data_IF_964365562587
#
_entry.id   IF_964365562587
#
_cell.length_a   1.000
_cell.length_b   1.000
_cell.length_c   1.000
_cell.angle_alpha   90.00
_cell.angle_beta   90.00
_cell.angle_gamma   90.00
#
_symmetry.space_group_name_H-M   'P 1'
#
loop_
_entity.id
_entity.type
_entity.pdbx_description
1 polymer ?
#
# COMPACT_ATOMS: atom_id res chain seq x y z
N UNK A 1 -14.45 24.68 -1.89
CA UNK A 1 -14.31 23.66 -3.30
C UNK A 1 -15.20 22.54 -2.38
N UNK A 2 -15.31 21.44 -3.33
CA UNK A 2 -16.17 20.54 -2.84
C UNK A 2 -15.08 18.99 -2.40
N UNK A 3 -15.60 18.46 -1.77
CA UNK A 3 -14.63 17.39 -0.88
C UNK A 3 -15.62 16.39 0.28
N UNK A 4 -14.71 15.39 0.17
CA UNK A 4 -15.18 14.47 1.24
C UNK A 4 -14.59 14.48 3.13
N UNK A 5 -15.35 15.17 3.84
CA UNK A 5 -14.72 15.85 5.32
C UNK A 5 -15.38 14.64 6.25
N UNK A 6 -14.44 14.38 7.38
CA UNK A 6 -15.23 13.86 8.45
C UNK A 6 -16.31 14.91 9.21
N UNK A 7 -17.27 14.93 9.35
CA UNK A 7 -18.30 15.39 9.92
C UNK A 7 -18.74 15.42 11.57
N UNK A 8 -18.57 14.38 12.10
CA UNK A 8 -18.52 13.65 13.19
C UNK A 8 -18.17 12.58 13.52
N UNK A 9 -17.26 11.99 14.62
CA UNK A 9 -16.76 10.75 14.69
C UNK A 9 -18.04 9.55 14.39
N UNK A 10 -17.06 8.41 12.96
CA UNK A 10 -18.10 8.05 12.11
C UNK A 10 -18.31 7.92 10.73
N UNK A 11 -18.59 9.57 10.91
CA UNK A 11 -19.18 10.06 9.37
C UNK A 11 -18.48 10.71 8.78
N UNK A 12 -18.58 10.53 7.47
CA UNK A 12 -18.52 11.79 6.43
C UNK A 12 -19.07 12.19 5.69
N UNK A 13 -19.68 13.72 4.84
CA UNK A 13 -20.31 14.29 4.29
C UNK A 13 -20.00 15.06 3.13
N UNK A 14 -19.97 15.10 2.17
CA UNK A 14 -20.10 16.02 1.24
C UNK A 14 -20.15 17.31 1.35
N UNK A 15 -19.07 18.01 1.57
CA UNK A 15 -18.81 19.94 2.36
C UNK A 15 -18.67 20.52 0.51
N UNK A 16 -19.36 21.45 0.15
CA UNK A 16 -19.21 22.00 -0.70
C UNK A 16 -18.58 23.72 -0.80
N UNK A 17 -18.22 24.27 0.26
CA UNK A 17 -17.78 25.01 0.62
C UNK A 17 -16.47 25.30 1.12
N UNK A 18 -15.79 24.67 1.19
CA UNK A 18 -13.89 24.16 1.79
C UNK A 18 -13.55 24.88 1.14
N UNK A 19 -12.73 25.91 1.58
CA UNK A 19 -11.28 26.56 1.30
C UNK A 19 -10.48 25.95 0.79
N UNK A 20 -9.42 26.59 -0.28
CA UNK A 20 -8.41 26.26 -0.95
C UNK A 20 -7.29 25.50 -0.14
N UNK A 21 -6.54 24.58 -0.33
CA UNK A 21 -5.83 24.06 0.79
C UNK A 21 -4.37 25.51 0.93
N UNK A 22 -4.15 25.45 1.87
CA UNK A 22 -2.84 26.49 2.05
C UNK A 22 -1.76 25.51 1.51
N UNK A 23 -0.85 26.86 0.50
CA UNK A 23 0.83 26.14 -0.22
C UNK A 23 1.32 25.92 0.90
N UNK A 24 2.33 24.64 1.07
CA UNK A 24 3.51 24.35 1.72
C UNK A 24 4.51 23.90 0.49
N UNK A 25 5.95 24.33 1.01
CA UNK A 25 7.21 24.62 0.46
C UNK A 25 7.54 23.15 -0.59
N UNK A 26 6.78 22.34 0.58
CA UNK A 26 7.49 20.63 0.11
C UNK A 26 6.17 20.25 -0.78
N UNK A 27 5.20 20.57 -1.02
CA UNK A 27 3.94 20.30 -1.73
C UNK A 27 3.72 20.99 -2.90
N UNK A 28 2.82 20.16 -3.76
CA UNK A 28 2.12 20.74 -4.70
C UNK A 28 0.65 21.19 -4.54
N UNK A 29 0.08 21.86 -5.25
CA UNK A 29 -0.78 22.22 -5.58
C UNK A 29 -1.70 21.17 -6.20
N UNK A 30 -2.95 19.95 -6.31
CA UNK A 30 -3.10 19.25 -7.53
C UNK A 30 -4.40 19.62 -7.98
N UNK A 31 -5.26 19.77 -8.97
CA UNK A 31 -6.10 19.44 -9.15
C UNK A 31 -6.66 17.95 -9.08
N UNK A 32 -7.50 17.96 -8.73
CA UNK A 32 -7.78 16.36 -8.74
C UNK A 32 -8.55 15.63 -9.94
N UNK A 33 -8.36 15.09 -10.53
CA UNK A 33 -9.06 14.03 -11.35
C UNK A 33 -9.87 12.58 -11.58
N UNK A 34 -9.39 11.97 -10.88
CA UNK A 34 -9.75 10.29 -10.52
C UNK A 34 -8.73 10.40 -8.77
N UNK A 35 -9.70 9.52 -8.67
CA UNK A 35 -9.14 8.80 -6.92
C UNK A 35 -9.40 7.22 -6.70
N UNK A 36 -8.62 6.74 -5.80
CA UNK A 36 -9.27 4.99 -5.48
C UNK A 36 -9.07 4.74 -4.03
N UNK A 37 -10.57 4.24 -3.93
CA UNK A 37 -11.23 3.75 -2.93
C UNK A 37 -9.58 2.45 -2.46
N UNK A 38 -9.42 2.74 -1.24
CA UNK A 38 -8.74 1.89 -0.26
C UNK A 38 -9.24 1.78 1.14
N UNK A 39 -9.64 0.13 1.94
CA UNK A 39 -9.90 0.17 3.09
C UNK A 39 -9.10 0.89 4.46
N UNK A 40 -8.76 1.61 4.05
CA UNK A 40 -7.95 2.62 5.05
C UNK A 40 -9.28 3.78 4.82
N UNK A 41 -9.48 4.30 3.95
CA UNK A 41 -10.14 5.10 3.85
C UNK A 41 -11.35 5.16 4.72
N UNK A 42 -11.93 3.99 5.05
CA UNK A 42 -13.66 4.21 6.02
C UNK A 42 -13.18 3.77 7.58
N UNK A 43 -11.77 2.50 7.18
CA UNK A 43 -11.73 2.69 8.86
C UNK A 43 -11.03 4.16 9.14
N UNK A 44 -10.32 4.62 8.93
CA UNK A 44 -10.52 6.34 9.31
C UNK A 44 -11.73 7.30 9.64
N UNK A 45 -12.57 7.03 8.67
CA UNK A 45 -14.20 7.60 8.94
C UNK A 45 -14.52 7.18 10.10
N UNK A 46 -14.57 6.06 10.13
CA UNK A 46 -15.19 5.23 11.44
C UNK A 46 -14.80 5.14 12.85
N UNK A 47 -13.45 4.96 13.05
CA UNK A 47 -12.50 5.09 13.66
C UNK A 47 -11.63 5.64 14.19
N UNK A 48 -10.96 6.43 13.78
CA UNK A 48 -9.66 7.61 13.65
C UNK A 48 -9.85 8.62 12.94
N UNK A 49 -10.20 9.27 12.10
CA UNK A 49 -10.38 10.83 12.09
C UNK A 49 -11.28 11.36 12.68
N UNK A 50 -10.91 12.57 12.77
CA UNK A 50 -11.66 13.35 14.27
C UNK A 50 -12.18 14.28 12.80
N UNK A 51 -13.32 15.45 13.77
CA UNK A 51 -14.42 16.12 12.75
C UNK A 51 -13.39 17.32 11.80
N UNK A 52 -13.36 17.23 10.71
CA UNK A 52 -13.02 18.51 10.14
C UNK A 52 -11.81 17.58 8.69
N UNK A 53 -11.13 16.50 9.24
CA UNK A 53 -10.70 15.87 8.61
C UNK A 53 -10.76 15.45 6.97
N UNK A 54 -9.97 16.19 6.34
CA UNK A 54 -9.82 15.15 4.74
C UNK A 54 -9.68 13.48 4.32
N UNK A 55 -10.75 12.88 3.93
CA UNK A 55 -10.43 11.84 3.74
C UNK A 55 -9.95 11.42 2.39
N UNK A 56 -9.44 10.11 2.32
CA UNK A 56 -9.18 9.67 0.86
C UNK A 56 -7.13 9.88 0.88
N UNK A 57 -6.86 8.29 0.48
CA UNK A 57 -5.85 8.26 0.44
C UNK A 57 -4.95 8.51 -1.43
N UNK A 58 -5.46 7.93 -1.99
CA UNK A 58 -4.98 7.70 -3.49
C UNK A 58 -5.67 9.02 -4.69
N UNK A 59 -4.92 9.09 -5.49
CA UNK A 59 -5.05 10.73 -6.31
C UNK A 59 -4.56 10.55 -7.51
N UNK A 60 -5.18 10.81 -8.67
CA UNK A 60 -4.04 11.21 -9.85
C UNK A 60 -5.25 12.64 -10.54
N UNK A 61 -4.31 13.35 -10.45
CA UNK A 61 -4.90 14.94 -10.91
C UNK A 61 -3.67 15.63 -11.58
N UNK A 62 -4.02 17.24 -12.20
CA UNK A 62 -3.15 18.27 -12.94
C UNK A 62 -2.41 18.70 -12.01
N UNK A 63 -0.94 19.26 -11.79
CA UNK A 63 0.12 20.04 -10.98
C UNK A 63 -1.06 21.66 -11.20
N UNK A 64 -1.46 22.22 -10.59
CA UNK A 64 -1.92 23.56 -10.31
C UNK A 64 -0.52 24.68 -9.89
N UNK A 65 0.33 24.39 -9.27
CA UNK A 65 1.45 24.67 -8.13
C UNK A 65 2.04 24.11 -7.86
N UNK A 66 3.41 24.52 -7.48
CA UNK A 66 4.55 23.64 -7.15
C UNK A 66 4.82 24.47 -5.96
N UNK A 67 5.62 23.52 -4.53
CA UNK A 67 6.14 24.82 -3.41
C UNK A 67 7.63 24.50 -4.13
N UNK A 68 8.10 25.85 -3.87
CA UNK A 68 9.63 25.68 -3.82
C UNK A 68 10.68 24.96 -2.95
N UNK A 69 10.31 24.24 -2.17
CA UNK A 69 11.28 23.37 -1.60
C UNK A 69 11.10 22.15 -2.57
N UNK A 70 10.64 22.05 -3.34
CA UNK A 70 10.32 20.41 -4.09
C UNK A 70 11.70 20.74 -5.09
N UNK A 71 12.24 19.50 -5.01
CA UNK A 71 13.26 19.44 -5.85
C UNK A 71 13.46 18.60 -7.23
N UNK A 72 12.17 18.07 -7.40
CA UNK A 72 12.04 17.36 -8.52
C UNK A 72 11.67 18.67 -9.60
N UNK A 73 11.77 17.77 -11.05
CA UNK A 73 11.22 18.76 -12.14
C UNK A 73 9.68 19.32 -12.20
N UNK A 74 8.85 19.02 -11.49
CA UNK A 74 7.53 19.15 -11.38
C UNK A 74 7.69 20.62 -12.19
N UNK A 75 6.26 20.69 -12.99
CA UNK A 75 5.53 22.07 -13.61
C UNK A 75 4.28 21.91 -13.48
N UNK A 76 3.95 23.46 -13.57
CA UNK A 76 2.13 23.30 -13.65
C UNK A 76 1.58 22.54 -15.03
N UNK A 77 0.49 22.20 -14.79
CA UNK A 77 0.23 20.91 -16.38
C UNK A 77 0.74 19.45 -15.71
N UNK A 78 1.59 19.58 -15.50
CA UNK A 78 1.93 17.73 -15.19
C UNK A 78 0.80 16.74 -14.86
N UNK A 79 1.13 16.08 -15.53
CA UNK A 79 0.07 15.04 -14.82
C UNK A 79 0.31 13.76 -13.88
N UNK A 80 -0.07 14.23 -12.71
CA UNK A 80 0.64 13.25 -11.58
C UNK A 80 -0.16 12.59 -10.76
N UNK A 81 0.79 11.17 -10.28
CA UNK A 81 -0.40 10.20 -9.06
C UNK A 81 0.29 10.41 -7.51
N UNK A 82 -0.12 9.45 -7.35
CA UNK A 82 0.20 9.08 -5.83
C UNK A 82 -0.23 9.06 -4.47
N UNK A 83 0.32 8.87 -3.48
CA UNK A 83 -0.79 8.60 -2.05
C UNK A 83 -0.32 9.77 -1.13
N UNK A 84 -1.15 10.12 -0.69
CA UNK A 84 -1.44 11.43 0.65
C UNK A 84 -1.82 10.90 2.20
N UNK A 85 -1.81 11.53 3.05
CA UNK A 85 -2.50 11.33 3.94
C UNK A 85 -3.69 11.08 4.75
N UNK A 86 -4.62 10.65 3.64
CA UNK A 86 -6.11 11.05 3.98
C UNK A 86 -6.48 10.72 5.69
N UNK A 87 -7.38 11.73 6.29
CA UNK A 87 -7.44 11.46 7.86
C UNK A 87 -6.29 12.08 8.81
N UNK A 88 -5.69 12.49 8.24
CA UNK A 88 -4.64 12.97 9.40
C UNK A 88 -5.01 14.03 10.07
N UNK A 89 -4.80 13.67 11.29
CA UNK A 89 -5.41 15.01 12.52
C UNK A 89 -4.19 15.67 12.95
N UNK A 90 -2.96 15.59 12.68
CA UNK A 90 -2.21 16.61 12.79
C UNK A 90 -2.25 18.09 11.45
N UNK A 91 -2.82 17.47 10.50
CA UNK A 91 -2.77 18.38 9.45
C UNK A 91 -4.49 17.67 8.38
N UNK A 92 -5.62 18.54 9.30
CA UNK A 92 -6.61 18.29 8.64
C UNK A 92 -7.29 18.44 6.97
N UNK A 93 -6.11 19.54 6.60
CA UNK A 93 -6.28 19.66 4.88
C UNK A 93 -5.56 18.43 3.75
N UNK A 94 -4.90 17.70 4.88
CA UNK A 94 -4.28 16.25 3.95
C UNK A 94 -5.53 15.42 3.60
N UNK A 95 -5.49 14.94 2.54
CA UNK A 95 -6.14 13.87 2.08
C UNK A 95 -6.78 14.05 0.18
N UNK A 96 -7.46 13.20 -0.36
CA UNK A 96 -7.30 12.84 -1.26
C UNK A 96 -8.68 13.13 -1.91
N UNK A 97 -9.95 12.85 -1.55
CA UNK A 97 -11.43 13.30 -1.90
C UNK A 97 -11.66 14.76 -1.62
N UNK A 98 -10.98 15.68 -2.27
CA UNK A 98 -11.34 17.35 -2.82
C UNK A 98 -10.80 17.66 -3.90
N UNK A 99 -11.65 18.50 -5.09
CA UNK A 99 -11.17 18.89 -6.25
C UNK A 99 -9.95 19.33 -6.57
N UNK A 100 -9.71 19.89 -5.25
CA UNK A 100 -7.75 20.44 -5.42
C UNK A 100 -7.28 20.24 -3.75
N UNK A 101 -6.04 19.65 -3.57
CA UNK A 101 -5.38 18.76 -2.57
C UNK A 101 -3.65 19.27 -2.77
N UNK A 102 -3.30 19.06 -1.18
CA UNK A 102 -1.73 19.11 -1.73
C UNK A 102 -1.26 17.91 -1.47
N UNK A 103 0.01 17.89 -2.16
CA UNK A 103 0.64 16.74 -2.46
C UNK A 103 1.87 16.14 -2.12
N UNK A 104 2.53 15.69 -1.65
CA UNK A 104 4.01 16.35 -1.15
C UNK A 104 4.66 15.57 -2.16
N UNK A 105 5.69 16.51 -2.58
CA UNK A 105 6.61 16.25 -4.24
C UNK A 105 7.54 15.12 -4.09
N UNK A 106 8.22 14.63 -2.92
CA UNK A 106 8.70 13.05 -3.19
C UNK A 106 7.98 12.20 -2.61
N UNK A 107 6.72 11.92 -2.75
CA UNK A 107 5.92 10.92 -2.73
C UNK A 107 4.78 11.29 -3.54
N UNK A 108 5.16 12.19 -4.50
CA UNK A 108 4.34 12.29 -6.24
C UNK A 108 5.06 11.34 -7.46
N UNK A 109 4.64 11.18 -8.33
CA UNK A 109 5.53 10.40 -9.38
C UNK A 109 4.71 11.09 -10.56
N UNK A 110 5.26 11.80 -11.83
CA UNK A 110 4.61 11.57 -13.03
C UNK A 110 3.99 10.49 -13.82
N UNK A 111 2.82 10.46 -14.16
CA UNK A 111 1.75 9.48 -15.06
C UNK A 111 2.47 9.53 -16.47
N UNK A 112 2.85 8.45 -16.19
CA UNK A 112 3.07 7.87 -17.43
C UNK A 112 2.26 8.54 -19.09
N UNK A 113 3.08 8.51 -20.02
CA UNK A 113 2.12 8.58 -21.39
C UNK A 113 0.55 7.66 -21.72
N UNK A 114 1.28 6.16 -21.26
CA UNK A 114 0.34 5.03 -21.62
C UNK A 114 -0.67 4.85 -20.44
N UNK A 115 -0.66 5.79 -19.56
CA UNK A 115 -1.50 5.54 -18.58
C UNK A 115 -2.89 6.66 -18.79
N UNK A 116 -3.96 5.97 -18.27
CA UNK A 116 -4.93 7.38 -17.80
C UNK A 116 -5.05 7.79 -16.24
N UNK A 117 -5.69 8.79 -16.09
CA UNK A 117 -5.91 9.41 -14.50
C UNK A 117 -6.34 8.18 -13.85
N UNK A 118 -7.63 7.36 -14.49
CA UNK A 118 -8.01 6.20 -13.79
C UNK A 118 -7.08 5.26 -13.64
N UNK A 119 -6.28 4.83 -13.80
CA UNK A 119 -5.45 3.85 -14.01
C UNK A 119 -4.21 4.01 -12.83
N UNK A 120 -3.73 5.43 -13.48
CA UNK A 120 -2.71 6.13 -12.73
C UNK A 120 -3.05 5.58 -10.86
N UNK A 121 -4.34 6.35 -10.49
CA UNK A 121 -4.70 6.31 -9.15
C UNK A 121 -5.12 5.17 -8.60
N UNK A 122 -5.06 4.18 -9.34
CA UNK A 122 -5.06 2.89 -8.41
C UNK A 122 -3.76 1.93 -8.08
N UNK A 123 -2.88 3.20 -7.95
CA UNK A 123 -1.52 2.87 -7.92
C UNK A 123 -0.64 3.10 -6.51
N UNK A 124 -1.05 4.42 -5.72
CA UNK A 124 -0.68 5.37 -5.15
C UNK A 124 0.03 4.67 -3.70
N UNK A 125 -1.12 4.64 -2.99
CA UNK A 125 -0.83 3.22 -1.57
C UNK A 125 -0.41 1.80 -2.01
N UNK A 126 -1.07 1.31 -3.01
CA UNK A 126 -0.65 0.12 -3.40
C UNK A 126 0.96 -0.15 -3.85
N UNK A 127 1.58 0.91 -4.35
CA UNK A 127 3.34 0.90 -4.79
C UNK A 127 3.80 1.57 -3.36
N UNK A 128 3.45 2.28 -2.97
CA UNK A 128 4.25 2.40 -1.47
C UNK A 128 4.31 1.65 -0.59
N UNK A 129 3.35 1.00 -0.26
CA UNK A 129 2.96 -0.36 0.58
C UNK A 129 3.73 -1.71 0.34
N UNK A 130 3.38 -1.80 -1.03
CA UNK A 130 4.91 -2.62 -1.92
C UNK A 130 6.20 -2.22 -1.53
N UNK A 131 6.75 -1.27 -2.29
CA UNK A 131 7.79 -0.74 -1.73
C UNK A 131 8.84 -0.81 0.23
N UNK A 132 7.70 -0.66 1.08
CA UNK A 132 7.73 -0.57 2.48
C UNK A 132 7.97 -2.20 2.46
N UNK A 133 6.80 -2.91 2.25
CA UNK A 133 6.75 -4.49 2.38
C UNK A 133 8.10 -5.39 2.02
N UNK A 134 8.37 -5.16 0.87
CA UNK A 134 8.95 -5.67 0.28
C UNK A 134 10.10 -5.22 0.23
N UNK A 135 10.72 -4.12 0.27
CA UNK A 135 12.00 -3.44 0.25
C UNK A 135 12.49 -3.12 1.73
N UNK A 136 11.94 -2.21 2.25
CA UNK A 136 12.23 -1.61 3.48
C UNK A 136 11.99 -2.74 4.51
N UNK A 137 11.05 -3.83 4.52
CA UNK A 137 10.65 -4.43 5.69
C UNK A 137 11.54 -5.99 5.51
N UNK A 138 11.20 -6.71 4.35
CA UNK A 138 11.96 -7.65 4.14
C UNK A 138 12.90 -7.71 3.06
N UNK A 139 13.28 -6.89 2.92
CA UNK A 139 14.70 -6.52 2.33
C UNK A 139 15.50 -6.57 0.94
N UNK A 140 14.54 -7.43 0.14
CA UNK A 140 14.29 -7.97 -1.14
C UNK A 140 15.16 -7.10 -2.01
N UNK A 141 15.85 -7.48 -2.84
CA UNK A 141 16.72 -6.57 -4.11
C UNK A 141 15.66 -6.03 -5.36
N UNK A 142 16.00 -5.06 -5.03
CA UNK A 142 15.20 -3.78 -6.30
C UNK A 142 14.91 -4.56 -7.66
N UNK A 143 13.97 -4.35 -8.28
CA UNK A 143 13.61 -4.91 -9.87
C UNK A 143 15.27 -4.58 -10.38
N UNK A 144 15.82 -3.08 -10.51
CA UNK A 144 16.58 -2.45 -11.29
C UNK A 144 18.23 -3.33 -10.69
N UNK A 145 17.99 -4.45 -9.82
CA UNK A 145 19.39 -5.11 -9.48
C UNK A 145 18.57 -6.14 -9.03
N UNK A 146 17.94 -7.89 -9.41
CA UNK A 146 17.29 -8.71 -9.39
C UNK A 146 18.61 -9.55 -9.08
N UNK A 147 17.82 -10.79 -8.42
CA UNK A 147 19.05 -11.76 -7.93
C UNK A 147 18.64 -13.37 -8.84
N UNK A 148 19.74 -13.45 -9.37
CA UNK A 148 19.91 -14.95 -10.17
C UNK A 148 19.46 -16.02 -9.66
N UNK A 149 19.55 -16.33 -7.88
CA UNK A 149 18.89 -17.53 -8.06
C UNK A 149 17.86 -17.59 -7.23
N UNK A 150 16.77 -18.33 -7.70
CA UNK A 150 15.31 -18.04 -7.25
C UNK A 150 15.50 -18.42 -6.19
N UNK A 151 14.73 -17.40 -5.02
CA UNK A 151 14.79 -17.62 -3.67
C UNK A 151 13.05 -17.68 -3.49
N UNK A 152 12.52 -18.42 -2.69
CA UNK A 152 10.89 -18.70 -2.86
C UNK A 152 10.65 -17.31 -1.32
N UNK A 153 9.71 -16.88 -1.73
CA UNK A 153 8.62 -15.60 -1.36
C UNK A 153 7.05 -15.34 -1.51
N UNK A 154 6.24 -16.39 -0.27
CA UNK A 154 5.03 -16.14 0.04
C UNK A 154 4.31 -14.64 0.08
N UNK A 155 3.42 -14.29 -1.27
CA UNK A 155 2.72 -13.13 -0.99
C UNK A 155 1.32 -13.93 -0.54
N UNK A 156 0.90 -13.68 0.46
CA UNK A 156 -0.35 -14.29 1.45
C UNK A 156 -1.30 -13.20 0.68
N UNK A 157 -2.75 -13.44 0.27
CA UNK A 157 -3.61 -13.06 -0.40
C UNK A 157 -3.51 -12.02 -1.90
N UNK A 158 -2.65 -12.85 -2.35
CA UNK A 158 -1.98 -12.32 -4.00
C UNK A 158 -3.02 -11.82 -4.67
N UNK A 159 -4.83 -11.80 -4.83
CA UNK A 159 -5.82 -11.41 -5.55
C UNK A 159 -5.97 -9.86 -4.30
N UNK A 160 -5.19 -9.51 -3.48
CA UNK A 160 -5.49 -8.39 -3.01
C UNK A 160 -5.27 -6.84 -4.11
N UNK A 161 -5.00 -5.92 -3.57
CA UNK A 161 -4.59 -4.86 -4.67
C UNK A 161 -3.38 -4.58 -4.51
N UNK A 162 -2.57 -4.74 -3.01
CA UNK A 162 -1.33 -4.75 -2.72
C UNK A 162 -0.64 -6.11 -3.24
N UNK A 163 -1.29 -7.19 -3.03
CA UNK A 163 -0.81 -8.50 -3.35
C UNK A 163 -0.66 -8.77 -4.90
N UNK A 164 -1.53 -8.03 -6.12
CA UNK A 164 -1.29 -8.32 -7.44
C UNK A 164 -0.10 -6.74 -7.71
N UNK A 165 0.42 -6.28 -7.31
CA UNK A 165 1.14 -5.32 -7.63
C UNK A 165 2.44 -6.24 -6.76
N UNK A 166 2.73 -6.44 -5.77
CA UNK A 166 3.57 -7.13 -4.79
C UNK A 166 3.76 -8.42 -5.57
N UNK A 167 3.67 -9.33 -6.24
CA UNK A 167 3.62 -10.34 -6.99
C UNK A 167 4.31 -10.04 -8.68
N UNK A 168 3.93 -9.28 -8.94
CA UNK A 168 5.05 -8.20 -10.14
C UNK A 168 6.23 -7.53 -9.65
N UNK A 169 6.21 -7.45 -8.89
CA UNK A 169 7.41 -6.56 -8.35
C UNK A 169 8.28 -7.68 -7.75
N UNK A 170 8.09 -8.43 -6.87
CA UNK A 170 8.85 -9.64 -6.86
C UNK A 170 9.61 -10.12 -7.83
N UNK A 171 8.88 -10.63 -8.98
CA UNK A 171 8.51 -11.47 -9.95
C UNK A 171 10.08 -10.59 -10.76
N UNK A 172 10.19 -8.80 -10.89
CA UNK A 172 11.13 -8.12 -11.38
C UNK A 172 11.94 -8.31 -10.84
N UNK A 173 12.07 -8.06 -9.60
CA UNK A 173 13.34 -8.62 -8.68
C UNK A 173 14.06 -9.96 -8.71
N UNK A 174 13.53 -11.06 -9.28
CA UNK A 174 13.94 -12.32 -9.38
C UNK A 174 13.53 -13.27 -8.40
N UNK A 175 12.72 -13.27 -7.86
CA UNK A 175 12.48 -13.59 -6.72
C UNK A 175 11.31 -15.17 -7.46
N UNK A 176 11.23 -16.33 -6.71
CA UNK A 176 9.94 -17.32 -6.90
C UNK A 176 8.57 -16.95 -5.86
N UNK A 177 7.78 -16.89 -7.02
CA UNK A 177 6.63 -15.83 -6.07
C UNK A 177 5.88 -17.17 -5.79
N UNK A 178 5.57 -17.81 -4.93
CA UNK A 178 4.03 -18.21 -4.36
C UNK A 178 3.37 -17.30 -4.19
N UNK A 179 1.90 -17.76 -4.50
CA UNK A 179 0.75 -16.63 -4.12
C UNK A 179 -0.52 -17.42 -3.36
N UNK A 180 -1.02 -17.01 -3.01
CA UNK A 180 -2.64 -17.23 -2.65
C UNK A 180 -3.54 -16.78 -2.79
N UNK A 181 -4.67 -17.44 -2.77
CA UNK A 181 -5.90 -16.91 -3.39
C UNK A 181 -6.87 -18.07 -3.28
N UNK A 182 -8.44 -17.27 -3.32
CA UNK A 182 -9.32 -18.35 -4.11
C UNK A 182 -9.29 -18.66 -5.43
N UNK A 183 -9.88 -20.00 -5.85
CA UNK A 183 -9.28 -20.50 -6.85
C UNK A 183 -9.59 -19.76 -8.45
N UNK A 184 -10.87 -19.26 -8.35
CA UNK A 184 -11.20 -17.96 -9.54
C UNK A 184 -10.01 -17.30 -9.52
N UNK A 185 -8.80 -17.00 -8.77
CA UNK A 185 -8.15 -15.62 -9.02
C UNK A 185 -7.09 -16.43 -9.52
N UNK A 186 -6.51 -17.82 -9.71
CA UNK A 186 -5.69 -18.40 -9.94
C UNK A 186 -5.02 -17.99 -11.54
N UNK A 187 -5.79 -17.98 -12.25
CA UNK A 187 -5.29 -17.41 -13.63
C UNK A 187 -4.74 -16.08 -13.95
N UNK A 188 -5.32 -15.38 -13.09
CA UNK A 188 -5.11 -13.52 -13.15
C UNK A 188 -3.53 -14.08 -12.40
N UNK A 189 -3.24 -14.82 -10.98
CA UNK A 189 -1.89 -14.53 -9.99
C UNK A 189 -1.23 -15.03 -11.02
N UNK A 190 -1.10 -15.87 -12.02
CA UNK A 190 0.09 -16.85 -12.50
C UNK A 190 0.66 -15.48 -14.15
N UNK A 191 -0.59 -14.96 -14.69
CA UNK A 191 -0.26 -13.56 -15.67
C UNK A 191 0.11 -12.80 -15.15
N UNK A 192 0.11 -12.03 -13.52
CA UNK A 192 0.55 -11.27 -13.02
C UNK A 192 2.82 -11.91 -12.52
N UNK A 193 2.58 -13.50 -12.64
CA UNK A 193 3.79 -13.79 -12.40
C UNK A 193 3.91 -14.44 -11.40
N UNK A 194 3.32 -14.73 -10.65
CA UNK A 194 3.18 -16.22 -10.17
C UNK A 194 3.45 -17.34 -10.16
N UNK A 195 4.79 -18.19 -9.68
CA UNK A 195 5.08 -19.33 -10.11
C UNK A 195 4.24 -20.38 -9.77
N UNK A 196 3.60 -20.42 -8.22
CA UNK A 196 2.75 -21.22 -7.87
C UNK A 196 1.82 -20.51 -6.93
N UNK A 197 0.34 -21.15 -6.98
CA UNK A 197 -0.97 -20.40 -6.60
C UNK A 197 -2.17 -21.78 -5.83
N UNK A 198 -2.40 -21.10 -4.68
CA UNK A 198 -2.27 -22.00 -3.73
C UNK A 198 -3.81 -21.94 -2.80
N UNK A 199 -5.08 -22.59 -2.93
CA UNK A 199 -6.17 -21.74 -2.14
C UNK A 199 -5.67 -21.62 -0.96
N UNK A 200 -6.50 -20.34 -0.04
CA UNK A 200 -5.94 -19.58 0.78
C UNK A 200 -7.17 -20.71 1.84
N UNK A 201 -8.07 -20.98 1.60
CA UNK A 201 -9.04 -21.14 2.38
C UNK A 201 -8.96 -23.20 2.44
N UNK A 202 -7.90 -23.52 2.26
CA UNK A 202 -7.27 -24.94 2.02
C UNK A 202 -6.49 -25.16 3.56
N UNK A 203 -6.83 -25.87 4.31
CA UNK A 203 -6.00 -25.50 5.75
C UNK A 203 -4.90 -26.59 5.69
N UNK A 204 -4.49 -27.50 4.47
CA UNK A 204 -3.74 -28.08 3.99
C UNK A 204 -2.65 -27.29 3.27
N UNK A 205 -2.82 -25.93 2.71
CA UNK A 205 -1.93 -25.34 2.20
C UNK A 205 -0.57 -24.85 2.30
N UNK A 206 -1.07 -24.23 3.81
CA UNK A 206 0.65 -23.92 4.34
C UNK A 206 1.76 -25.04 4.57
N UNK A 207 0.83 -26.24 4.85
CA UNK A 207 1.92 -27.30 4.95
C UNK A 207 2.71 -27.47 3.57
N UNK A 208 1.57 -27.84 2.92
CA UNK A 208 1.69 -28.36 1.09
C UNK A 208 2.76 -26.59 0.55
N UNK A 209 3.04 -25.51 0.71
CA UNK A 209 3.76 -24.91 0.23
C UNK A 209 4.78 -25.14 1.28
N UNK A 210 4.95 -25.03 2.64
CA UNK A 210 6.65 -25.63 3.09
C UNK A 210 7.45 -26.81 2.19
N UNK A 211 6.35 -27.93 1.67
CA UNK A 211 6.99 -29.04 1.19
C UNK A 211 7.23 -28.82 -0.16
N UNK A 212 6.33 -27.83 -0.76
CA UNK A 212 6.87 -26.99 -2.03
C UNK A 212 8.24 -26.74 -1.93
N UNK A 213 8.59 -25.48 -1.20
CA UNK A 213 9.29 -24.76 -1.17
C UNK A 213 10.68 -25.90 -0.21
N UNK A 214 10.27 -27.29 -0.11
CA UNK A 214 11.76 -28.16 0.60
C UNK A 214 12.20 -27.32 1.95
N UNK A 215 11.17 -27.01 2.20
CA UNK A 215 11.55 -26.54 3.93
C UNK A 215 12.42 -25.10 3.98
N UNK A 216 12.18 -24.35 2.92
CA UNK A 216 13.04 -22.80 2.80
C UNK A 216 12.34 -21.88 2.62
N UNK A 217 11.11 -22.13 2.26
CA UNK A 217 10.55 -20.56 2.32
C UNK A 217 10.69 -19.29 3.97
N UNK A 218 11.48 -18.26 3.63
CA UNK A 218 12.06 -17.06 4.26
C UNK A 218 11.60 -15.88 4.32
N UNK A 219 11.08 -15.83 3.36
CA UNK A 219 10.29 -14.77 3.51
C UNK A 219 8.60 -15.20 3.10
N UNK A 220 8.00 -13.67 3.80
CA UNK A 220 6.26 -14.18 4.12
C UNK A 220 5.91 -12.15 3.83
N UNK A 221 5.00 -12.15 2.60
CA UNK A 221 4.08 -10.42 3.06
C UNK A 221 2.66 -11.10 3.04
N UNK A 222 2.07 -10.76 4.23
CA UNK A 222 1.00 -10.97 4.27
C UNK A 222 -0.47 -10.25 4.21
N UNK A 223 -0.98 -9.41 3.16
CA UNK A 223 -1.64 -9.04 2.84
C UNK A 223 -2.88 -9.10 3.36
N UNK A 224 -3.67 -9.76 4.27
CA UNK A 224 -4.68 -9.58 5.04
C UNK A 224 -4.46 -9.42 6.36
N UNK A 225 -3.95 -9.89 7.01
CA UNK A 225 -3.15 -9.68 8.46
C UNK A 225 -4.53 -9.89 9.58
N UNK A 226 -4.89 -11.14 9.20
CA UNK A 226 -5.88 -11.50 9.96
C UNK A 226 -5.35 -12.67 11.20
N UNK A 227 -5.30 -13.21 12.44
CA UNK A 227 -4.86 -14.26 12.77
C UNK A 227 -5.07 -15.61 12.43
N UNK A 228 -5.86 -15.88 11.41
CA UNK A 228 -6.35 -16.71 10.69
C UNK A 228 -5.05 -17.13 9.37
N UNK A 229 -4.67 -16.13 8.92
CA UNK A 229 -3.58 -15.77 7.76
C UNK A 229 -2.35 -15.64 8.51
N UNK A 230 -2.26 -15.20 9.53
CA UNK A 230 -0.82 -15.29 10.46
C UNK A 230 -0.68 -16.90 10.74
N UNK A 231 -1.39 -17.73 11.07
CA UNK A 231 -1.75 -18.76 11.19
C UNK A 231 -1.36 -19.92 10.46
N UNK A 232 -2.19 -19.75 8.93
CA UNK A 232 -1.82 -19.71 7.49
C UNK A 232 0.25 -20.09 7.28
N UNK A 233 0.38 -18.50 7.67
CA UNK A 233 1.74 -18.14 7.32
C UNK A 233 2.39 -18.72 7.83
N UNK A 234 2.72 -19.25 8.99
CA UNK A 234 3.07 -19.80 10.01
C UNK A 234 3.25 -21.54 9.61
N UNK A 235 2.32 -21.99 9.42
CA UNK A 235 2.35 -23.16 8.47
C UNK A 235 2.87 -23.91 7.32
N UNK A 236 2.68 -22.59 6.88
CA UNK A 236 3.99 -22.15 5.28
C UNK A 236 5.30 -22.10 5.62
N UNK A 237 6.16 -21.31 6.72
CA UNK A 237 7.68 -20.84 6.49
C UNK A 237 8.36 -21.90 6.83
N UNK A 238 9.17 -21.96 6.56
CA UNK A 238 10.52 -22.96 7.44
C UNK A 238 10.39 -23.11 8.46
N UNK A 239 10.69 -24.72 9.56
CA UNK A 239 10.50 -25.03 10.45
C UNK A 239 11.82 -24.38 11.14
N UNK A 240 12.67 -23.95 10.44
CA UNK A 240 13.92 -23.27 10.82
C UNK A 240 13.56 -21.49 10.93
N UNK A 241 12.52 -21.00 11.18
CA UNK A 241 12.24 -19.89 11.10
C UNK A 241 12.25 -18.80 9.88
N UNK A 242 11.95 -17.48 9.59
CA UNK A 242 12.55 -16.69 8.21
C UNK A 242 11.68 -15.17 9.00
N UNK A 243 11.07 -14.39 7.87
CA UNK A 243 10.83 -13.05 8.13
C UNK A 243 9.75 -13.02 7.68
N UNK A 244 8.29 -12.54 8.42
CA UNK A 244 7.28 -12.03 8.19
C UNK A 244 7.05 -10.89 8.05
N UNK A 245 6.18 -10.36 7.24
CA UNK A 245 6.02 -8.76 6.95
C UNK A 245 4.50 -8.19 6.30
N UNK A 246 3.51 -8.33 7.68
CA UNK A 246 2.16 -8.30 7.43
C UNK A 246 1.59 -6.44 7.22
N UNK A 247 0.43 -6.55 6.86
CA UNK A 247 -0.08 -5.11 6.28
C UNK A 247 -0.53 -4.08 7.28
N UNK A 248 -1.20 -5.05 8.46
CA UNK A 248 -1.79 -4.76 9.77
C UNK A 248 -0.79 -5.50 10.51
N UNK A 249 -0.76 -4.93 11.90
CA UNK A 249 -0.24 -5.30 13.39
C UNK A 249 -0.80 -6.72 13.66
N UNK A 250 -0.63 -7.71 13.21
CA UNK A 250 -0.17 -8.63 13.35
C UNK A 250 0.90 -9.97 13.94
N UNK A 251 0.96 -10.96 14.56
CA UNK A 251 2.33 -11.34 15.07
C UNK A 251 1.92 -12.92 14.46
N UNK A 252 3.27 -14.10 14.44
CA UNK A 252 3.60 -15.09 14.64
C UNK A 252 4.05 -15.30 15.76
N UNK A 253 3.77 -16.10 16.95
CA UNK A 253 4.41 -16.36 17.97
C UNK A 253 5.66 -17.36 18.48
N UNK A 254 5.92 -17.98 17.22
CA UNK A 254 7.26 -18.67 16.92
C UNK A 254 8.17 -17.79 16.54
N UNK A 255 8.89 -18.24 18.13
CA UNK A 255 10.12 -17.03 18.37
C UNK A 255 11.23 -17.18 16.83
N UNK A 256 11.18 -17.64 16.66
CA UNK A 256 12.32 -17.79 15.26
C UNK A 256 12.14 -17.20 13.90
N UNK A 257 10.68 -16.75 14.07
CA UNK A 257 10.49 -15.72 12.97
C UNK A 257 10.13 -14.54 13.59
N UNK A 258 10.83 -13.82 12.33
CA UNK A 258 10.99 -12.17 12.49
C UNK A 258 9.68 -11.94 12.04
N UNK A 259 8.88 -11.27 12.88
CA UNK A 259 7.42 -10.31 12.42
C UNK A 259 7.45 -9.02 12.49
N UNK A 260 7.15 -8.01 11.25
CA UNK A 260 7.13 -6.79 11.58
C UNK A 260 6.08 -6.46 10.75
N UNK A 261 5.38 -5.36 10.61
CA UNK A 261 4.39 -4.51 9.77
C UNK A 261 4.65 -3.12 9.62
N UNK A 262 3.70 -3.09 8.37
CA UNK A 262 3.77 -2.09 7.51
C UNK A 262 2.79 -0.67 7.93
N UNK A 263 3.45 0.43 8.19
CA UNK A 263 2.68 1.54 8.18
C UNK A 263 2.63 2.99 7.04
N UNK A 264 2.16 2.82 6.09
CA UNK A 264 1.78 3.74 5.07
C UNK A 264 2.26 4.67 5.04
N UNK A 265 1.85 5.47 6.09
CA UNK A 265 1.95 6.52 6.80
C UNK A 265 3.31 7.04 7.18
N UNK A 266 4.34 6.04 7.32
CA UNK A 266 5.52 6.41 7.24
C UNK A 266 6.41 6.82 5.52
N UNK A 267 5.85 7.30 5.20
CA UNK A 267 6.62 7.46 3.88
C UNK A 267 6.76 9.11 3.53
N UNK A 268 5.62 9.77 4.17
CA UNK A 268 6.07 11.32 4.37
C UNK A 268 7.07 11.67 5.13
N UNK A 269 7.85 10.99 5.87
CA UNK A 269 8.82 11.43 6.78
C UNK A 269 8.61 13.02 7.34
N UNK A 270 7.28 12.57 8.02
CA UNK A 270 6.67 13.65 9.06
C UNK A 270 6.09 12.96 9.91
N UNK A 271 5.83 13.90 11.44
CA UNK A 271 5.70 13.32 12.80
C UNK A 271 3.79 13.33 12.32
N UNK A 272 2.67 12.72 12.56
CA UNK A 272 1.54 12.00 13.17
C UNK A 272 1.23 11.00 13.51
N UNK A 273 -0.05 11.54 14.18
CA UNK A 273 -0.43 10.70 15.33
C UNK A 273 -1.18 9.06 15.08
N UNK A 274 -0.65 7.84 15.32
CA UNK A 274 -0.84 7.10 15.20
C UNK A 274 -1.89 6.05 16.42
N UNK A 275 -2.46 5.63 15.60
CA UNK A 275 -4.00 4.56 16.44
C UNK A 275 -3.88 5.12 18.03
N UNK A 276 -3.72 6.08 18.07
CA UNK A 276 -3.87 6.59 19.54
C UNK A 276 -2.61 6.03 21.00
N UNK A 277 -1.67 6.10 20.35
CA UNK A 277 -0.29 6.13 20.59
C UNK A 277 0.43 7.36 20.43
N UNK A 278 0.65 8.39 21.57
CA UNK A 278 1.66 8.97 21.68
C UNK A 278 2.92 9.15 21.88
#
# INVERSE_FOLDING_TARGET
MKAIVVTSPGQASLVTDRPLPKPRDEYMLVKTVSVALNPTDWVHIKHIADAGSLIGCDYAGIVEEVGTGIKKPFKKGDRVYGFVHGGNSVQHEDGAFAEYIMVKGDVSNIIPDNLSFQEAATLGVGVATVGQSLYQSLKLNLPSAPITKPVPLLIYGGSTATGTLAIQFAKLSGYQVIATASPHNFDLLKSLGADAVFNSRDSAAGEEIRKFTNNNLKLVLDTIATESAAKFCDDAISTEGGDYSSLLAIKIERENVKDRWTLGYTIFGEDFEAFGQG
#
